data_IF_692549278348
#
_entry.id   IF_692549278348
#
_cell.length_a   1.000
_cell.length_b   1.000
_cell.length_c   1.000
_cell.angle_alpha   90.00
_cell.angle_beta   90.00
_cell.angle_gamma   90.00
#
_symmetry.space_group_name_H-M   'P 1'
#
loop_
_entity.id
_entity.type
_entity.pdbx_description
1 polymer ?
#
# COMPACT_ATOMS: atom_id res chain seq x y z
N UNK A 1 45.68 -14.64 73.03
CA UNK A 1 46.06 -16.03 72.59
C UNK A 1 45.07 -15.89 70.93
N UNK A 2 45.51 -15.33 70.07
CA UNK A 2 46.80 -15.93 68.82
C UNK A 2 45.80 -16.87 68.55
N UNK A 3 45.80 -16.56 67.24
CA UNK A 3 46.48 -16.38 66.07
C UNK A 3 45.90 -15.80 64.40
N UNK A 4 46.35 -15.15 63.98
CA UNK A 4 45.77 -14.55 62.51
C UNK A 4 46.34 -15.09 61.44
N UNK A 5 46.26 -14.84 60.04
CA UNK A 5 46.84 -15.28 58.97
C UNK A 5 47.41 -16.52 58.56
N UNK A 6 47.46 -16.65 57.31
CA UNK A 6 47.22 -16.55 56.13
C UNK A 6 47.91 -17.40 54.78
N UNK A 7 48.04 -17.03 53.41
CA UNK A 7 48.85 -17.85 52.61
C UNK A 7 48.49 -19.56 52.02
N UNK A 8 48.04 -19.75 50.81
CA UNK A 8 49.05 -18.86 49.71
C UNK A 8 49.48 -20.24 48.58
N UNK A 9 49.77 -19.78 47.71
CA UNK A 9 49.77 -20.63 46.30
C UNK A 9 48.60 -21.28 45.37
N UNK A 10 48.47 -21.32 44.14
CA UNK A 10 49.11 -20.91 42.98
C UNK A 10 48.50 -20.73 41.54
N UNK A 11 48.05 -20.18 40.99
CA UNK A 11 47.51 -20.22 39.72
C UNK A 11 46.71 -19.17 38.59
N UNK A 12 47.19 -18.26 38.44
CA UNK A 12 46.97 -17.07 37.55
C UNK A 12 46.87 -17.91 36.36
N UNK A 13 45.85 -18.10 35.60
CA UNK A 13 45.95 -18.20 34.22
C UNK A 13 44.57 -16.63 33.38
N UNK A 14 45.47 -15.90 32.78
CA UNK A 14 44.79 -15.15 31.76
C UNK A 14 44.96 -15.99 30.59
N UNK A 15 43.51 -15.44 30.05
CA UNK A 15 42.47 -15.62 28.73
C UNK A 15 43.56 -16.17 27.64
N UNK A 16 42.70 -17.08 27.25
CA UNK A 16 42.74 -17.03 25.57
C UNK A 16 40.95 -16.84 24.99
N UNK A 17 40.92 -15.92 24.94
CA UNK A 17 39.63 -15.43 23.85
C UNK A 17 39.99 -15.67 22.58
N UNK A 18 39.50 -16.31 22.19
CA UNK A 18 39.44 -16.86 20.61
C UNK A 18 38.04 -16.55 20.34
N UNK A 19 38.49 -15.22 19.22
CA UNK A 19 36.92 -14.40 18.82
C UNK A 19 36.56 -14.79 17.66
N UNK A 20 36.13 -15.54 17.63
CA UNK A 20 35.75 -16.62 16.33
C UNK A 20 34.28 -17.15 16.37
N UNK A 21 33.53 -17.28 17.63
CA UNK A 21 32.04 -17.55 17.86
C UNK A 21 30.77 -16.72 17.42
N UNK A 22 30.34 -16.13 16.66
CA UNK A 22 29.61 -15.75 16.88
C UNK A 22 27.88 -16.57 16.86
N UNK A 23 27.55 -17.09 18.03
CA UNK A 23 26.70 -17.53 18.42
C UNK A 23 25.51 -16.79 17.93
N UNK A 24 24.65 -17.27 17.30
CA UNK A 24 23.37 -16.32 16.84
C UNK A 24 22.70 -16.46 17.57
N UNK A 25 22.61 -15.60 18.74
CA UNK A 25 21.48 -15.92 19.85
C UNK A 25 20.13 -15.73 19.16
N UNK A 26 19.15 -16.14 20.13
CA UNK A 26 17.60 -16.19 19.45
C UNK A 26 17.17 -14.83 19.77
N UNK A 27 17.65 -14.23 20.60
CA UNK A 27 17.47 -12.48 20.53
C UNK A 27 16.99 -11.54 19.26
N UNK A 28 17.67 -11.97 18.41
CA UNK A 28 18.15 -10.94 17.10
C UNK A 28 16.80 -11.65 16.11
N UNK A 29 16.20 -12.34 16.47
CA UNK A 29 14.87 -13.35 16.10
C UNK A 29 12.95 -12.17 16.36
N UNK A 30 13.47 -11.64 17.51
CA UNK A 30 12.52 -11.48 18.50
C UNK A 30 12.51 -9.62 17.93
N UNK A 31 13.53 -9.15 18.01
CA UNK A 31 13.38 -7.59 18.08
C UNK A 31 12.57 -7.31 16.15
N UNK A 32 12.90 -7.87 15.34
CA UNK A 32 12.42 -8.25 14.08
C UNK A 32 10.45 -8.04 14.10
N UNK A 33 10.11 -9.06 15.00
CA UNK A 33 8.95 -9.54 15.45
C UNK A 33 8.30 -8.36 16.26
N UNK A 34 8.94 -7.87 16.78
CA UNK A 34 8.31 -6.75 17.46
C UNK A 34 7.83 -5.48 16.90
N UNK A 35 7.93 -5.11 16.04
CA UNK A 35 8.53 -3.57 15.18
C UNK A 35 7.25 -4.41 13.72
N UNK A 36 6.45 -5.69 13.66
CA UNK A 36 5.79 -6.23 12.66
C UNK A 36 4.18 -5.64 12.95
N UNK A 37 3.39 -5.17 12.30
CA UNK A 37 1.69 -4.78 12.59
C UNK A 37 1.35 -6.11 13.52
N UNK A 38 0.94 -5.72 14.22
CA UNK A 38 -0.45 -7.43 14.59
C UNK A 38 -0.94 -7.95 14.41
N UNK A 39 -1.30 -8.04 13.18
CA UNK A 39 -1.66 -8.84 11.45
C UNK A 39 -0.97 -9.38 11.02
N UNK A 40 0.61 -9.59 10.92
CA UNK A 40 1.03 -9.80 10.67
C UNK A 40 2.30 -10.77 11.67
N UNK A 41 1.91 -10.60 12.67
CA UNK A 41 2.20 -11.43 14.13
C UNK A 41 1.37 -12.67 14.30
N UNK A 42 0.19 -12.82 14.15
CA UNK A 42 -0.70 -14.14 14.30
C UNK A 42 -1.35 -14.18 12.64
N UNK A 43 -0.67 -14.98 11.77
CA UNK A 43 -0.93 -16.07 10.62
C UNK A 43 -1.72 -16.46 10.86
N UNK A 44 -3.35 -16.23 10.66
CA UNK A 44 -3.95 -17.42 10.24
C UNK A 44 -4.52 -17.69 8.69
N UNK A 45 -4.81 -19.07 8.59
CA UNK A 45 -4.82 -19.59 6.63
C UNK A 45 -5.95 -18.52 6.12
N UNK A 46 -7.10 -17.45 6.77
CA UNK A 46 -7.31 -16.96 6.36
C UNK A 46 -7.06 -15.68 5.66
N UNK A 47 -5.87 -15.38 6.34
CA UNK A 47 -4.57 -14.03 5.87
C UNK A 47 -4.46 -14.31 4.63
N UNK A 48 -3.99 -15.34 4.46
CA UNK A 48 -3.29 -15.68 3.09
C UNK A 48 -4.25 -15.40 2.17
N UNK A 49 -5.58 -15.52 2.08
CA UNK A 49 -6.84 -15.19 1.18
C UNK A 49 -6.72 -13.50 1.27
N UNK A 50 -6.93 -12.89 2.33
CA UNK A 50 -6.88 -11.47 2.32
C UNK A 50 -5.81 -11.02 1.51
N UNK A 51 -4.85 -11.21 1.59
CA UNK A 51 -3.17 -10.81 1.12
C UNK A 51 -3.55 -11.43 -0.36
N UNK A 52 -4.14 -12.20 -0.40
CA UNK A 52 -3.94 -12.35 -2.28
C UNK A 52 -5.43 -11.89 -2.33
N UNK A 53 -6.27 -11.65 -2.48
CA UNK A 53 -6.92 -10.76 -2.73
C UNK A 53 -6.73 -9.37 -3.00
N UNK A 54 -6.27 -8.91 -2.09
CA UNK A 54 -5.46 -7.12 -1.79
C UNK A 54 -4.58 -7.22 -3.06
N UNK A 55 -3.63 -8.21 -3.03
CA UNK A 55 -2.63 -8.27 -3.84
C UNK A 55 -3.16 -8.22 -5.11
N UNK A 56 -4.37 -9.04 -5.53
CA UNK A 56 -5.05 -9.22 -6.89
C UNK A 56 -5.71 -7.85 -7.36
N UNK A 57 -6.29 -7.25 -6.36
CA UNK A 57 -6.90 -6.36 -6.56
C UNK A 57 -5.96 -5.11 -6.75
N UNK A 58 -4.60 -5.03 -6.13
CA UNK A 58 -3.63 -4.14 -7.31
C UNK A 58 -2.90 -4.82 -8.35
N UNK A 59 -3.10 -5.85 -7.99
CA UNK A 59 -2.65 -6.05 -9.59
C UNK A 59 -3.53 -6.05 -11.34
N UNK A 60 -4.66 -5.89 -10.78
CA UNK A 60 -6.44 -5.91 -11.60
C UNK A 60 -6.36 -3.85 -11.64
N UNK A 61 -5.71 -3.30 -10.59
CA UNK A 61 -5.74 -1.51 -11.25
C UNK A 61 -4.18 -1.43 -12.05
N UNK A 62 -3.19 -2.23 -11.77
CA UNK A 62 -2.14 -2.30 -12.24
C UNK A 62 -2.15 -2.36 -14.48
N UNK A 63 -3.14 -3.70 -13.92
CA UNK A 63 -3.46 -3.89 -15.72
C UNK A 63 -4.48 -3.25 -15.99
N UNK A 64 -5.43 -2.61 -15.50
CA UNK A 64 -6.34 -2.04 -16.00
C UNK A 64 -5.75 -0.26 -16.26
N UNK A 65 -4.83 0.11 -15.84
CA UNK A 65 -3.75 1.50 -16.53
C UNK A 65 -3.86 1.52 -18.20
N UNK A 66 -2.78 0.48 -18.55
CA UNK A 66 -2.83 0.50 -19.93
C UNK A 66 -3.94 0.21 -20.95
N UNK A 67 -5.25 -0.57 -20.43
CA UNK A 67 -6.32 -0.58 -21.02
C UNK A 67 -7.19 -0.10 -21.18
N UNK A 68 -7.24 1.26 -20.45
CA UNK A 68 -8.02 2.52 -19.93
C UNK A 68 -8.37 3.43 -21.06
N UNK A 69 -7.46 3.50 -21.92
CA UNK A 69 -7.68 4.32 -22.83
C UNK A 69 -7.92 3.73 -24.16
N UNK A 70 -7.90 2.36 -24.31
CA UNK A 70 -8.11 1.56 -25.16
C UNK A 70 -9.61 1.06 -25.61
N UNK A 71 -9.96 0.66 -23.90
CA UNK A 71 -11.61 0.47 -23.97
C UNK A 71 -12.44 1.20 -23.40
N UNK A 72 -12.10 2.90 -22.83
CA UNK A 72 -12.87 3.55 -23.32
C UNK A 72 -12.68 4.67 -24.21
N UNK A 73 -12.08 4.13 -25.53
CA UNK A 73 -12.33 4.82 -26.78
C UNK A 73 -13.14 3.85 -27.56
N UNK A 74 -12.80 2.43 -27.85
CA UNK A 74 -13.51 1.57 -28.61
C UNK A 74 -14.36 0.66 -27.81
N UNK A 75 -14.63 0.15 -26.46
CA UNK A 75 -15.55 -0.19 -26.00
C UNK A 75 -16.32 0.55 -24.60
N UNK A 76 -16.45 2.14 -24.34
CA UNK A 76 -17.37 2.55 -23.38
C UNK A 76 -17.73 1.69 -22.30
N UNK A 77 -18.88 1.19 -22.75
CA UNK A 77 -19.84 -0.04 -21.95
C UNK A 77 -18.94 -0.54 -21.21
N UNK A 78 -18.09 -1.40 -21.71
CA UNK A 78 -16.87 -2.31 -21.20
C UNK A 78 -15.81 -1.59 -19.80
N UNK A 79 -15.17 -1.18 -20.84
CA UNK A 79 -14.76 0.25 -19.68
C UNK A 79 -15.60 0.24 -18.31
N UNK A 80 -16.94 1.02 -18.58
CA UNK A 80 -17.98 1.17 -17.52
C UNK A 80 -17.90 -0.02 -15.97
N UNK A 81 -17.66 -1.29 -16.94
CA UNK A 81 -18.11 -2.83 -16.42
C UNK A 81 -16.50 -2.82 -15.53
N UNK A 82 -15.59 -3.03 -16.12
CA UNK A 82 -14.35 -3.37 -15.53
C UNK A 82 -14.32 -2.04 -14.38
N UNK A 83 -13.85 -0.61 -14.99
CA UNK A 83 -13.33 0.04 -13.95
C UNK A 83 -14.45 1.04 -12.94
N UNK A 84 -15.77 0.55 -13.74
CA UNK A 84 -16.77 1.41 -12.49
C UNK A 84 -17.03 3.31 -12.97
N UNK A 85 -16.33 3.27 -13.77
CA UNK A 85 -15.54 5.05 -14.64
C UNK A 85 -16.69 5.65 -14.47
N UNK A 86 -16.84 6.75 -13.78
CA UNK A 86 -17.62 8.09 -14.08
C UNK A 86 -18.11 8.50 -15.40
N UNK A 87 -17.14 8.78 -15.52
CA UNK A 87 -16.52 9.12 -17.04
C UNK A 87 -17.19 8.41 -18.30
N UNK A 88 -17.10 7.39 -18.23
CA UNK A 88 -17.71 6.50 -18.99
C UNK A 88 -19.36 6.37 -19.09
N UNK A 89 -19.78 6.28 -18.09
CA UNK A 89 -21.28 6.38 -17.74
C UNK A 89 -21.71 7.56 -18.44
N UNK A 90 -21.04 8.76 -18.12
CA UNK A 90 -21.32 9.88 -18.38
C UNK A 90 -21.35 10.30 -20.40
N UNK A 91 -20.26 9.77 -20.56
CA UNK A 91 -19.76 9.35 -22.24
C UNK A 91 -20.63 8.55 -23.09
N UNK A 92 -21.23 7.06 -22.53
CA UNK A 92 -22.61 6.67 -22.63
C UNK A 92 -23.52 7.13 -22.61
N UNK A 93 -23.89 8.19 -21.70
CA UNK A 93 -25.44 8.39 -21.87
C UNK A 93 -25.32 9.81 -22.63
N UNK A 94 -24.19 10.35 -22.85
CA UNK A 94 -24.56 11.38 -23.85
C UNK A 94 -24.40 11.02 -24.99
N UNK A 95 -24.25 9.96 -25.66
CA UNK A 95 -23.66 9.37 -27.06
C UNK A 95 -24.84 8.39 -27.27
N UNK A 96 -26.05 8.02 -26.23
CA UNK A 96 -27.01 6.96 -26.37
C UNK A 96 -28.37 7.49 -25.45
N UNK A 97 -28.91 9.15 -25.19
CA UNK A 97 -29.77 9.54 -24.87
C UNK A 97 -31.18 8.89 -25.15
N UNK A 98 -31.17 8.65 -26.21
CA UNK A 98 -32.62 7.81 -26.42
C UNK A 98 -32.95 6.28 -26.23
N UNK A 99 -31.71 5.58 -25.47
CA UNK A 99 -31.75 4.32 -25.11
C UNK A 99 -31.50 3.96 -23.79
N UNK A 100 -32.70 4.32 -22.88
CA UNK A 100 -33.08 4.48 -21.65
C UNK A 100 -32.25 3.38 -20.86
N UNK A 101 -32.60 2.18 -21.24
CA UNK A 101 -32.39 0.86 -21.09
C UNK A 101 -30.43 0.69 -20.83
N UNK A 102 -30.35 1.06 -21.84
CA UNK A 102 -28.50 0.92 -22.05
C UNK A 102 -27.94 1.93 -21.11
N UNK A 103 -28.51 3.16 -20.14
CA UNK A 103 -28.10 4.08 -19.88
C UNK A 103 -28.57 3.26 -18.41
N UNK A 104 -29.57 2.36 -17.98
CA UNK A 104 -29.99 2.09 -16.38
C UNK A 104 -28.71 1.23 -16.49
N UNK A 105 -28.62 0.15 -17.60
CA UNK A 105 -27.77 -1.05 -17.63
C UNK A 105 -26.35 -0.60 -17.16
N UNK A 106 -25.70 0.04 -17.76
CA UNK A 106 -24.55 0.78 -17.59
C UNK A 106 -24.28 1.60 -15.93
N UNK A 107 -25.45 2.42 -15.68
CA UNK A 107 -25.52 2.84 -14.20
C UNK A 107 -25.40 1.65 -13.09
N UNK A 108 -26.36 0.78 -13.50
CA UNK A 108 -26.44 -0.79 -12.53
C UNK A 108 -24.95 -0.98 -12.74
N UNK A 109 -24.32 -1.86 -13.80
CA UNK A 109 -22.83 -2.59 -14.08
C UNK A 109 -21.61 -1.73 -13.45
N UNK A 110 -21.77 -0.13 -13.39
CA UNK A 110 -20.79 0.93 -13.07
C UNK A 110 -20.99 0.54 -11.76
N UNK A 111 -22.05 0.70 -11.18
CA UNK A 111 -22.00 0.70 -9.95
C UNK A 111 -21.76 -0.42 -9.14
N UNK A 112 -22.33 -1.49 -9.54
CA UNK A 112 -21.76 -2.54 -9.15
C UNK A 112 -19.97 -2.79 -9.02
N UNK A 113 -19.45 -2.65 -10.20
CA UNK A 113 -18.05 -2.87 -10.44
C UNK A 113 -17.30 -1.74 -9.72
N UNK A 114 -17.88 -0.84 -9.25
CA UNK A 114 -17.39 0.46 -8.00
C UNK A 114 -17.33 -0.26 -6.59
N UNK A 115 -18.27 -1.33 -6.18
CA UNK A 115 -18.77 -1.84 -4.99
C UNK A 115 -17.88 -2.93 -4.75
N UNK A 116 -17.68 -4.14 -5.81
CA UNK A 116 -17.21 -4.99 -6.06
C UNK A 116 -15.75 -5.29 -5.03
N UNK A 117 -14.66 -4.61 -4.65
CA UNK A 117 -13.87 -4.36 -3.78
C UNK A 117 -14.15 -4.12 -2.38
N UNK A 118 -14.43 -3.40 -2.25
CA UNK A 118 -15.10 -2.87 -0.88
C UNK A 118 -16.00 -3.66 0.14
N UNK A 119 -16.37 -4.88 -0.01
CA UNK A 119 -16.40 -5.91 1.19
C UNK A 119 -14.83 -6.45 1.29
N UNK A 120 -13.96 -6.55 0.54
CA UNK A 120 -12.73 -6.84 1.09
C UNK A 120 -12.10 -6.09 1.82
N UNK A 121 -11.86 -4.75 1.58
CA UNK A 121 -11.67 -3.57 2.57
C UNK A 121 -12.73 -3.77 3.97
N UNK A 122 -13.71 -3.85 4.21
CA UNK A 122 -14.23 -4.36 5.15
C UNK A 122 -14.45 -5.47 6.13
N UNK A 123 -13.61 -6.84 5.64
CA UNK A 123 -12.91 -7.75 6.15
C UNK A 123 -12.02 -7.23 6.47
N UNK A 124 -10.73 -6.57 6.01
CA UNK A 124 -9.66 -6.37 5.91
C UNK A 124 -10.18 -5.35 7.75
N UNK A 125 -10.11 -4.89 7.64
CA UNK A 125 -10.80 -3.69 8.81
C UNK A 125 -11.16 -4.63 9.88
N UNK A 126 -12.05 -5.10 9.53
CA UNK A 126 -12.83 -6.64 10.44
C UNK A 126 -11.86 -7.11 11.43
N UNK A 127 -10.71 -8.23 10.62
CA UNK A 127 -9.74 -8.92 10.95
C UNK A 127 -8.20 -8.02 11.47
N UNK A 128 -7.98 -7.04 10.76
CA UNK A 128 -6.48 -6.70 10.98
C UNK A 128 -6.73 -5.06 11.74
N UNK A 129 -7.85 -4.39 12.17
CA UNK A 129 -8.10 -3.76 12.85
C UNK A 129 -7.12 -1.97 12.23
N UNK A 130 -6.77 -1.57 13.69
CA UNK A 130 -6.43 -0.21 13.14
C UNK A 130 -4.97 -0.37 13.05
N UNK A 131 -4.40 -1.44 13.15
CA UNK A 131 -2.85 -1.43 12.76
C UNK A 131 -3.06 -1.70 11.38
N UNK A 132 -4.15 -1.86 10.71
CA UNK A 132 -3.88 -1.71 9.11
C UNK A 132 -3.91 -0.42 8.00
N UNK A 133 -4.46 0.45 9.41
CA UNK A 133 -4.72 2.47 9.06
C UNK A 133 -3.32 2.70 8.85
N UNK A 134 -3.00 2.31 10.13
CA UNK A 134 -1.53 2.96 10.19
C UNK A 134 -0.25 2.53 9.20
N UNK A 135 -0.31 1.17 9.39
CA UNK A 135 0.18 0.82 8.21
C UNK A 135 0.14 1.31 6.81
N UNK A 136 -1.18 1.45 6.51
CA UNK A 136 -1.37 2.49 5.12
C UNK A 136 -0.58 3.97 5.05
N UNK A 137 -1.04 4.32 6.28
CA UNK A 137 -0.25 5.63 6.06
C UNK A 137 1.19 5.53 6.37
N UNK A 138 1.69 4.68 6.27
CA UNK A 138 3.46 4.19 6.87
C UNK A 138 3.52 5.28 8.10
N UNK A 139 3.02 5.03 9.42
CA UNK A 139 3.04 6.39 10.56
C UNK A 139 3.36 7.40 10.21
N UNK A 140 2.87 8.12 9.16
CA UNK A 140 2.44 9.80 9.14
C UNK A 140 1.07 9.93 8.23
N UNK A 141 0.17 9.69 9.16
CA UNK A 141 -1.15 10.05 8.71
C UNK A 141 -1.49 11.77 8.38
N UNK A 142 -2.59 11.92 7.07
CA UNK A 142 -2.84 13.27 6.60
C UNK A 142 -3.23 14.17 7.58
N UNK A 143 -3.55 15.46 7.80
CA UNK A 143 -4.10 15.84 8.29
C UNK A 143 -4.84 15.95 8.89
N UNK A 144 -5.99 16.25 7.68
CA UNK A 144 -7.44 15.57 7.72
C UNK A 144 -7.94 14.33 8.84
N UNK A 145 -7.07 13.58 8.26
CA UNK A 145 -7.35 12.10 9.06
C UNK A 145 -7.59 12.35 10.61
N UNK A 146 -6.29 13.09 11.18
CA UNK A 146 -6.10 13.43 12.24
C UNK A 146 -7.48 14.43 12.85
N UNK A 147 -7.71 15.08 11.95
CA UNK A 147 -8.36 16.05 12.56
C UNK A 147 -10.47 15.58 12.36
N UNK A 148 -10.42 14.62 11.48
CA UNK A 148 -11.44 14.09 11.72
C UNK A 148 -11.63 12.30 12.33
N UNK A 149 -10.71 12.06 12.94
CA UNK A 149 -10.98 10.78 13.43
C UNK A 149 -11.95 10.35 14.25
N UNK A 150 -11.96 10.94 15.00
CA UNK A 150 -13.15 11.21 16.39
C UNK A 150 -14.57 11.09 15.33
N UNK A 151 -14.83 11.92 14.38
CA UNK A 151 -16.33 12.20 13.94
C UNK A 151 -15.83 10.84 12.84
N UNK A 152 -15.34 10.60 12.33
CA UNK A 152 -15.07 9.44 10.99
C UNK A 152 -15.63 7.68 12.03
N UNK A 153 -14.79 7.79 13.17
CA UNK A 153 -15.16 6.61 14.25
C UNK A 153 -16.85 6.73 14.61
N UNK A 154 -17.01 8.09 14.75
CA UNK A 154 -18.43 8.23 15.19
C UNK A 154 -19.71 8.09 14.76
N UNK A 155 -19.50 8.84 13.47
CA UNK A 155 -20.23 8.31 12.29
C UNK A 155 -20.07 7.90 10.81
N UNK A 156 -19.68 6.64 10.79
CA UNK A 156 -18.83 6.09 9.51
C UNK A 156 -20.04 6.31 8.62
N UNK A 157 -21.19 6.11 8.41
CA UNK A 157 -22.24 5.68 6.95
C UNK A 157 -22.30 7.86 6.65
N UNK A 158 -22.37 8.53 7.42
CA UNK A 158 -22.39 10.38 7.10
C UNK A 158 -20.63 10.41 6.50
N UNK A 159 -19.45 9.81 7.17
CA UNK A 159 -18.34 9.96 6.20
C UNK A 159 -18.62 9.08 4.72
N UNK A 160 -18.98 8.05 4.42
CA UNK A 160 -19.26 7.45 3.91
C UNK A 160 -20.21 7.95 2.58
N UNK A 161 -21.00 8.75 2.94
CA UNK A 161 -21.66 9.58 2.24
C UNK A 161 -21.05 10.67 1.51
N UNK A 162 -20.29 11.47 2.20
CA UNK A 162 -19.26 12.52 2.21
C UNK A 162 -18.11 11.84 1.10
N UNK A 163 -17.99 10.78 1.35
CA UNK A 163 -16.50 10.17 0.24
C UNK A 163 -17.05 9.93 -1.26
N UNK A 164 -18.74 9.99 -1.41
CA UNK A 164 -18.77 9.92 -2.66
C UNK A 164 -19.25 10.95 -3.44
N UNK A 165 -19.03 12.36 -2.14
CA UNK A 165 -19.15 13.63 -2.86
C UNK A 165 -18.10 13.72 -4.17
N UNK A 166 -18.25 14.07 -5.46
CA UNK A 166 -16.90 14.54 -6.42
C UNK A 166 -15.77 15.06 -5.79
N UNK A 167 -14.48 15.16 -5.60
CA UNK A 167 -13.33 15.98 -5.13
C UNK A 167 -13.46 15.61 -3.65
N UNK A 168 -14.14 14.79 -2.83
CA UNK A 168 -14.13 14.71 -1.55
C UNK A 168 -12.35 13.90 -1.21
N UNK A 169 -11.36 14.59 -0.32
CA UNK A 169 -9.88 14.29 0.29
C UNK A 169 -10.02 12.60 0.97
N UNK A 170 -11.71 12.21 0.95
CA UNK A 170 -11.23 10.67 2.03
C UNK A 170 -11.53 10.16 1.17
N UNK A 171 -10.72 8.88 0.59
CA UNK A 171 -11.40 7.61 0.18
C UNK A 171 -12.44 7.01 0.65
N UNK A 172 -13.53 6.09 0.31
CA UNK A 172 -14.50 5.21 0.76
C UNK A 172 -13.70 4.25 1.62
N UNK A 173 -12.29 3.63 0.72
CA UNK A 173 -12.42 1.91 1.39
C UNK A 173 -11.19 2.41 2.50
N UNK A 174 -11.33 3.92 3.32
CA UNK A 174 -10.53 3.93 4.66
C UNK A 174 -11.76 4.06 5.33
N UNK A 175 -13.53 4.64 5.04
CA UNK A 175 -14.59 4.81 6.07
C UNK A 175 -14.62 3.67 5.87
N UNK A 176 -14.78 2.38 4.82
CA UNK A 176 -15.43 0.79 4.85
C UNK A 176 -14.50 0.27 6.22
N UNK A 177 -13.04 0.19 6.01
CA UNK A 177 -11.99 -0.40 6.91
C UNK A 177 -12.38 0.09 8.27
N UNK A 178 -12.77 1.22 8.16
CA UNK A 178 -13.29 1.92 9.54
C UNK A 178 -14.32 1.42 10.37
N UNK A 179 -15.20 1.46 9.51
CA UNK A 179 -16.55 0.13 9.57
C UNK A 179 -16.69 -1.07 10.18
N UNK A 180 -15.58 -1.72 9.33
CA UNK A 180 -15.25 -3.26 9.69
C UNK A 180 -14.44 -2.97 10.79
N UNK A 181 -13.32 -2.17 11.26
CA UNK A 181 -13.15 -2.46 13.03
C UNK A 181 -13.97 -1.93 13.90
N UNK A 182 -15.35 -1.04 13.49
CA UNK A 182 -16.44 -1.11 14.51
C UNK A 182 -17.29 -1.77 14.25
N UNK A 183 -17.11 -3.40 13.46
CA UNK A 183 -17.51 -4.48 13.66
C UNK A 183 -19.44 -4.34 13.49
N UNK A 184 -19.93 -3.54 12.43
CA UNK A 184 -20.81 -2.94 12.32
C UNK A 184 -21.24 -3.90 11.49
N UNK A 185 -22.43 -4.06 11.20
CA UNK A 185 -23.48 -5.49 9.90
C UNK A 185 -22.84 -4.95 8.83
N UNK A 186 -21.79 -6.16 8.28
CA UNK A 186 -21.48 -5.29 6.47
C UNK A 186 -22.36 -5.76 5.46
N UNK A 187 -23.74 -6.18 5.83
CA UNK A 187 -24.83 -5.63 4.60
C UNK A 187 -25.09 -4.20 4.54
N UNK A 188 -25.33 -3.92 5.71
CA UNK A 188 -25.80 -2.41 6.12
C UNK A 188 -24.98 -1.39 4.97
N UNK A 189 -23.51 -1.89 5.92
CA UNK A 189 -22.66 -0.44 5.16
C UNK A 189 -22.64 -0.92 3.22
N UNK A 190 -22.90 -2.24 3.16
CA UNK A 190 -23.05 -2.68 1.71
C UNK A 190 -24.37 -1.90 1.50
N UNK A 191 -25.24 -1.93 2.03
CA UNK A 191 -26.19 -1.55 1.30
C UNK A 191 -25.69 -0.18 0.95
N UNK A 192 -25.45 0.65 1.99
CA UNK A 192 -25.91 2.22 2.19
C UNK A 192 -24.18 2.44 0.55
N UNK A 193 -23.52 1.54 0.55
CA UNK A 193 -22.17 2.10 -0.53
C UNK A 193 -23.36 2.03 -2.05
N UNK A 194 -23.64 0.58 -1.96
CA UNK A 194 -24.12 0.68 -3.18
C UNK A 194 -25.24 1.60 -3.44
N UNK A 195 -26.28 2.39 -2.62
CA UNK A 195 -27.24 3.45 -2.92
C UNK A 195 -26.54 4.85 -2.68
N UNK A 196 -24.94 4.98 -2.16
CA UNK A 196 -24.48 6.30 -2.68
C UNK A 196 -23.50 6.05 -4.39
N UNK A 197 -23.31 4.68 -4.89
CA UNK A 197 -22.80 4.57 -5.57
C UNK A 197 -23.86 4.99 -6.44
N UNK A 198 -24.51 4.34 -7.16
CA UNK A 198 -25.93 4.57 -7.54
C UNK A 198 -26.47 6.01 -7.88
N UNK A 199 -26.49 6.76 -6.66
CA UNK A 199 -26.90 8.37 -6.31
C UNK A 199 -25.98 8.88 -7.35
N UNK A 200 -24.62 8.69 -7.51
CA UNK A 200 -23.36 9.19 -8.00
C UNK A 200 -23.55 9.41 -9.51
N UNK A 201 -23.53 7.97 -9.63
CA UNK A 201 -23.67 7.53 -11.41
C UNK A 201 -25.22 8.10 -11.83
N UNK A 202 -26.39 8.48 -11.31
CA UNK A 202 -27.35 8.99 -11.87
C UNK A 202 -26.90 10.55 -11.84
N UNK A 203 -26.13 10.91 -10.90
CA UNK A 203 -25.89 12.48 -11.08
C UNK A 203 -24.96 12.74 -12.21
N UNK A 204 -23.72 11.46 -12.58
CA UNK A 204 -23.03 12.04 -13.67
C UNK A 204 -24.47 11.41 -15.25
N UNK A 205 -25.23 10.78 -15.30
CA UNK A 205 -26.04 10.60 -16.21
C UNK A 205 -26.77 12.26 -16.55
N UNK A 206 -27.11 12.33 -15.42
CA UNK A 206 -28.01 13.67 -15.16
C UNK A 206 -27.39 14.98 -15.85
N UNK A 207 -25.60 15.09 -15.76
CA UNK A 207 -24.91 15.53 -16.09
C UNK A 207 -24.74 15.31 -17.56
N UNK A 208 -24.65 14.23 -18.34
CA UNK A 208 -24.62 13.71 -19.37
C UNK A 208 -26.03 13.91 -20.24
N UNK A 209 -26.67 14.49 -19.96
CA UNK A 209 -28.56 14.25 -20.40
C UNK A 209 -28.43 16.05 -20.94
N UNK A 210 -27.75 16.38 -19.49
CA UNK A 210 -28.05 18.13 -19.61
C UNK A 210 -26.82 18.87 -20.49
N UNK A 211 -25.60 18.25 -20.23
CA UNK A 211 -24.06 19.24 -21.31
C UNK A 211 -23.95 18.07 -22.39
N UNK A 212 -24.88 16.88 -22.62
CA UNK A 212 -24.11 15.94 -23.66
C UNK A 212 -23.31 16.63 -25.25
N UNK A 213 -23.86 17.58 -25.63
CA UNK A 213 -22.79 18.45 -26.88
C UNK A 213 -21.80 18.93 -26.43
N UNK A 214 -21.55 19.50 -25.29
CA UNK A 214 -20.68 20.75 -25.38
C UNK A 214 -19.05 19.61 -24.50
N UNK A 215 -19.70 18.69 -23.58
CA UNK A 215 -19.15 17.52 -22.94
C UNK A 215 -18.47 16.49 -24.12
N UNK A 216 -19.24 16.41 -25.37
CA UNK A 216 -18.26 15.25 -25.87
C UNK A 216 -17.06 16.38 -26.69
N UNK A 217 -17.02 17.06 -27.35
CA UNK A 217 -15.32 17.65 -27.74
C UNK A 217 -14.42 17.93 -26.36
N UNK A 218 -15.17 18.34 -25.23
CA UNK A 218 -13.58 18.59 -24.17
C UNK A 218 -13.31 16.94 -23.96
N UNK A 219 -14.25 16.12 -23.55
CA UNK A 219 -13.89 14.44 -22.97
C UNK A 219 -12.98 13.78 -23.64
N UNK A 220 -13.07 13.52 -25.57
CA UNK A 220 -12.33 13.09 -26.14
C UNK A 220 -10.95 13.66 -26.08
N UNK A 221 -10.81 15.10 -25.76
CA UNK A 221 -9.65 16.11 -25.50
C UNK A 221 -9.13 15.13 -24.40
N UNK A 222 -9.10 15.93 -23.51
CA UNK A 222 -8.65 15.73 -22.26
C UNK A 222 -8.43 14.03 -21.70
N UNK A 223 -8.98 13.36 -22.63
CA UNK A 223 -8.94 11.56 -22.44
C UNK A 223 -7.61 11.21 -23.39
N UNK A 224 -7.41 11.86 -24.03
CA UNK A 224 -5.78 11.97 -24.92
C UNK A 224 -5.02 12.03 -24.22
N UNK A 225 -4.95 13.17 -23.79
CA UNK A 225 -4.16 13.40 -23.28
C UNK A 225 -3.37 12.78 -21.39
N UNK A 226 -4.74 12.51 -20.90
CA UNK A 226 -5.03 11.49 -19.61
C UNK A 226 -3.77 10.25 -20.05
N UNK A 227 -4.15 9.81 -21.41
CA UNK A 227 -3.44 8.43 -21.52
C UNK A 227 -1.95 8.33 -21.85
N UNK A 228 -1.83 9.70 -22.39
CA UNK A 228 -0.20 10.23 -22.69
C UNK A 228 0.80 10.38 -20.97
N UNK A 229 -0.45 11.12 -20.25
CA UNK A 229 0.46 11.31 -19.38
C UNK A 229 0.60 10.43 -18.21
N UNK A 230 -0.48 9.24 -18.31
CA UNK A 230 -0.37 8.00 -17.77
C UNK A 230 0.78 6.97 -18.01
N UNK A 231 0.65 6.93 -19.59
CA UNK A 231 2.32 5.98 -19.82
C UNK A 231 3.62 6.87 -19.65
N UNK A 232 3.76 8.29 -19.39
CA UNK A 232 5.22 8.95 -19.31
C UNK A 232 4.94 8.74 -17.48
N UNK A 233 3.80 9.24 -17.13
CA UNK A 233 4.14 8.55 -15.68
C UNK A 233 4.12 7.03 -15.09
N UNK A 234 3.81 6.01 -15.79
CA UNK A 234 4.27 4.84 -15.72
C UNK A 234 5.88 4.92 -16.25
N UNK A 235 6.44 5.13 -17.30
CA UNK A 235 7.36 5.34 -17.68
C UNK A 235 8.73 5.70 -16.69
N UNK A 236 7.99 6.85 -16.22
CA UNK A 236 8.63 7.39 -14.69
C UNK A 236 8.89 7.12 -13.83
N UNK A 237 7.95 5.87 -13.46
CA UNK A 237 8.40 5.12 -12.27
C UNK A 237 8.88 4.15 -12.70
N UNK A 238 8.71 3.36 -13.64
CA UNK A 238 9.71 2.39 -14.06
C UNK A 238 11.34 2.86 -13.76
N UNK A 239 11.57 3.81 -14.77
CA UNK A 239 12.46 4.72 -14.93
C UNK A 239 13.63 5.13 -13.68
N UNK A 240 12.61 5.82 -12.40
CA UNK A 240 13.19 6.13 -11.44
C UNK A 240 13.58 4.68 -10.18
N UNK A 241 12.28 3.68 -10.77
CA UNK A 241 12.36 2.42 -9.93
C UNK A 241 13.83 1.82 -10.26
N UNK A 242 14.23 1.90 -11.62
CA UNK A 242 15.45 1.38 -12.44
C UNK A 242 16.73 1.86 -11.73
N UNK A 243 16.74 3.71 -11.90
CA UNK A 243 17.81 4.14 -11.40
C UNK A 243 17.94 4.40 -9.43
N UNK A 244 17.33 4.07 -9.36
CA UNK A 244 17.19 3.67 -7.53
C UNK A 244 17.77 1.85 -7.21
N UNK A 245 17.06 1.18 -8.27
CA UNK A 245 18.03 -0.11 -7.72
C UNK A 245 19.35 -0.38 -8.09
N UNK A 246 19.41 0.49 -9.37
CA UNK A 246 21.37 0.48 -9.62
C UNK A 246 21.90 0.90 -8.19
N UNK A 247 21.45 2.31 -7.90
CA UNK A 247 22.00 3.16 -6.82
C UNK A 247 22.17 1.89 -5.76
N UNK A 248 21.17 1.18 -5.12
CA UNK A 248 21.28 -0.15 -4.25
C UNK A 248 22.04 -1.00 -4.28
N UNK A 249 22.36 -1.08 -5.60
CA UNK A 249 23.37 -2.56 -5.93
C UNK A 249 24.58 -1.91 -5.83
N UNK A 250 24.68 -0.45 -6.28
CA UNK A 250 26.57 0.43 -6.47
C UNK A 250 26.53 0.65 -5.07
N UNK A 251 25.83 1.15 -4.17
CA UNK A 251 26.42 1.06 -2.52
C UNK A 251 26.57 -0.09 -2.12
N UNK A 252 26.03 -1.27 -2.06
CA UNK A 252 26.16 -2.50 -1.74
C UNK A 252 27.71 -2.53 -2.05
N UNK A 253 28.06 -2.62 -3.34
CA UNK A 253 29.32 -2.79 -4.09
C UNK A 253 30.43 -2.08 -3.13
N UNK A 254 30.59 -0.53 -2.94
CA UNK A 254 31.23 0.38 -2.38
C UNK A 254 31.42 -0.05 -1.09
N UNK A 255 30.20 -0.29 -0.33
CA UNK A 255 30.59 -0.77 1.04
C UNK A 255 31.47 -2.50 1.25
N UNK A 256 31.15 -3.52 0.27
CA UNK A 256 32.08 -4.58 0.38
C UNK A 256 33.63 -4.10 0.01
N UNK A 257 33.58 -3.24 -0.94
CA UNK A 257 34.93 -2.81 -1.31
C UNK A 257 35.85 -1.69 -0.12
N UNK A 258 35.43 -1.44 0.98
CA UNK A 258 35.70 -0.99 1.70
C UNK A 258 35.97 -1.36 2.86
N UNK A 259 35.09 -2.42 3.39
CA UNK A 259 35.28 -3.89 4.00
C UNK A 259 36.36 -4.56 3.95
N UNK A 260 36.12 -4.81 2.45
CA UNK A 260 37.46 -5.83 2.08
C UNK A 260 38.88 -5.04 2.09
N UNK A 261 39.00 -3.84 2.24
CA UNK A 261 40.22 -2.68 2.02
C UNK A 261 40.64 -2.80 3.52
N UNK A 262 39.44 -2.15 4.34
CA UNK A 262 40.11 -1.96 5.96
C UNK A 262 40.59 -3.57 6.20
N UNK A 263 39.98 -4.41 5.42
CA UNK A 263 40.91 -5.88 6.48
C UNK A 263 41.93 -6.15 5.41
N UNK A 264 42.37 -5.62 4.73
CA UNK A 264 43.86 -5.75 3.88
C UNK A 264 44.43 -5.04 4.74
N UNK A 265 44.33 -3.97 5.10
CA UNK A 265 45.73 -2.89 5.65
C UNK A 265 45.95 -3.55 7.46
N UNK A 266 44.43 -3.51 7.72
CA UNK A 266 44.72 -4.39 9.45
C UNK A 266 45.71 -5.94 9.65
N UNK A 267 45.42 -6.32 8.13
CA UNK A 267 46.47 -8.08 8.11
C UNK A 267 47.94 -7.26 7.73
N UNK A 268 48.38 -6.45 7.37
CA UNK A 268 49.69 -5.65 7.09
C UNK A 268 50.50 -5.16 8.00
N UNK A 269 49.54 -4.25 8.95
CA UNK A 269 49.74 -4.06 10.25
C UNK A 269 50.55 -5.26 11.34
N UNK A 270 49.48 -5.82 11.36
CA UNK A 270 49.39 -7.34 11.94
C UNK A 270 50.53 -7.92 11.64
N UNK A 271 51.08 -8.65 10.29
CA UNK A 271 52.57 -9.16 9.74
C UNK A 271 53.92 -8.09 10.43
N UNK A 272 53.70 -6.57 10.32
CA UNK A 272 54.71 -5.96 10.39
C UNK A 272 55.00 -5.99 12.28
N UNK A 273 53.98 -6.09 13.11
CA UNK A 273 54.51 -6.20 14.60
C UNK A 273 55.04 -7.39 14.61
N UNK A 274 54.35 -8.66 14.06
CA UNK A 274 55.04 -10.13 14.45
C UNK A 274 56.15 -10.34 13.76
N UNK A 275 56.43 -9.80 12.75
CA UNK A 275 57.78 -9.25 12.31
C UNK A 275 58.91 -8.71 13.75
N UNK A 276 58.47 -7.88 13.82
CA UNK A 276 58.96 -7.25 15.33
C UNK A 276 59.35 -7.82 16.17
N UNK A 277 58.23 -8.78 16.64
CA UNK A 277 58.99 -9.60 17.93
C UNK A 277 59.51 -10.35 18.24
N UNK A 278 59.67 -11.24 16.65
CA UNK A 278 60.70 -12.01 16.61
C UNK A 278 62.08 -11.74 16.26
N UNK A 279 62.69 -10.59 16.63
CA UNK A 279 63.66 -10.14 16.34
C UNK A 279 64.60 -9.36 17.58
N UNK A 280 63.91 -9.59 18.61
CA UNK A 280 64.92 -9.32 19.85
C UNK A 280 64.50 -10.76 21.25
#
# INVERSE_FOLDING_TARGET
>A
MSETTADGTHGHNFGDADPSQKTNSPQDTESWQQELPSFMRNFERFDWILWGLLAASGIYGFALLPFRAMLLVDHPFLYSALSGSSLSVLALTAENENNTGLIVATVLVAAVSMVKFLPLFFLIGKRWGPSFIDYSFMGHPPLWFRKLENFIYRHPGFCLLLSYIPFSPIPATIIVVIAGIKRTKGWIIGAYVLVYAIALKCFYVYLGLTFGATVRETLVTIERYVTWITFALLGYMFFTMWLKSKRKKARLHTMDDAHGLSNTDGRAEKDDRITKDNAN
#
